data_IF_756113391686
#
_entry.id   IF_756113391686
#
_cell.length_a   1.000
_cell.length_b   1.000
_cell.length_c   1.000
_cell.angle_alpha   90.00
_cell.angle_beta   90.00
_cell.angle_gamma   90.00
#
_symmetry.space_group_name_H-M   'P 1'
#
loop_
_entity.id
_entity.type
_entity.pdbx_description
1 polymer ?
#
# COMPACT_ATOMS: atom_id res chain seq x y z
N UNK A 1 -12.54 -2.98 10.43
CA UNK A 1 -11.85 -1.72 10.12
C UNK A 1 -10.09 -2.40 9.86
N UNK A 2 -9.75 -1.57 9.14
CA UNK A 2 -8.30 -1.82 8.92
C UNK A 2 -7.23 -0.74 9.49
N UNK A 3 -6.06 -1.20 10.21
CA UNK A 3 -5.78 -0.88 11.11
C UNK A 3 -4.11 -0.26 10.38
N UNK A 4 -3.71 0.49 10.43
CA UNK A 4 -2.16 0.36 10.04
C UNK A 4 -0.91 0.76 10.96
N UNK A 5 -0.07 0.13 11.47
CA UNK A 5 1.08 -0.25 12.40
C UNK A 5 2.06 1.01 11.59
N UNK A 6 2.45 2.37 12.18
CA UNK A 6 4.08 2.97 12.13
C UNK A 6 4.88 2.51 11.49
N UNK A 7 5.61 1.01 12.44
CA UNK A 7 7.10 0.81 12.98
C UNK A 7 6.77 -0.84 12.60
N UNK A 8 7.42 -1.15 11.31
CA UNK A 8 7.34 -2.48 10.99
C UNK A 8 7.89 -3.95 12.26
N UNK A 9 9.09 -2.70 12.77
CA UNK A 9 9.90 -3.63 14.15
C UNK A 9 9.04 -3.86 15.27
N UNK A 10 7.85 -2.94 15.35
CA UNK A 10 6.63 -2.78 16.52
C UNK A 10 5.77 -4.49 15.94
N UNK A 11 5.62 -4.01 14.86
CA UNK A 11 4.69 -5.36 13.69
C UNK A 11 5.32 -6.53 13.90
N UNK A 12 6.48 -6.66 13.73
CA UNK A 12 7.18 -7.63 14.30
C UNK A 12 6.87 -8.57 15.52
N UNK A 13 7.41 -7.61 16.39
CA UNK A 13 7.24 -8.23 17.84
C UNK A 13 5.89 -8.56 18.28
N UNK A 14 4.64 -8.06 17.96
CA UNK A 14 3.88 -8.16 18.24
C UNK A 14 2.78 -9.13 17.47
N UNK A 15 3.21 -9.51 16.12
CA UNK A 15 3.38 -10.86 15.56
C UNK A 15 3.89 -11.70 16.25
N UNK A 16 4.80 -11.93 17.05
CA UNK A 16 5.61 -12.92 17.81
C UNK A 16 6.26 -14.20 16.68
N UNK A 17 6.85 -13.29 15.41
CA UNK A 17 7.84 -13.81 14.04
C UNK A 17 8.71 -13.10 14.31
N UNK A 18 9.78 -13.99 13.91
CA UNK A 18 11.15 -13.26 13.77
C UNK A 18 11.15 -13.01 11.97
N UNK A 19 12.01 -12.57 11.88
CA UNK A 19 12.19 -12.43 9.99
C UNK A 19 12.19 -13.21 9.32
N UNK A 20 13.46 -14.43 9.73
CA UNK A 20 13.32 -16.04 9.01
C UNK A 20 11.98 -16.06 8.86
N UNK A 21 11.21 -16.29 9.81
CA UNK A 21 9.75 -16.96 9.94
C UNK A 21 8.91 -16.31 9.33
N UNK A 22 8.70 -14.78 9.19
CA UNK A 22 7.73 -14.64 8.43
C UNK A 22 8.17 -14.40 6.75
N UNK A 23 9.31 -14.43 6.12
CA UNK A 23 10.05 -14.54 5.02
C UNK A 23 8.76 -15.90 4.92
N UNK A 24 8.93 -17.24 5.49
CA UNK A 24 8.66 -18.37 4.79
C UNK A 24 7.34 -18.56 5.08
N UNK A 25 6.80 -17.62 5.88
CA UNK A 25 4.86 -17.73 6.20
C UNK A 25 4.32 -16.58 5.18
N UNK A 26 4.29 -17.20 3.45
CA UNK A 26 3.73 -15.88 2.51
C UNK A 26 2.68 -14.93 3.12
N UNK A 27 1.40 -15.31 3.98
CA UNK A 27 0.76 -14.47 4.57
C UNK A 27 0.94 -13.70 5.79
N UNK A 28 2.16 -14.28 6.37
CA UNK A 28 2.72 -13.33 7.35
C UNK A 28 3.37 -11.80 6.92
N UNK A 29 4.05 -12.24 5.85
CA UNK A 29 5.23 -11.29 4.77
C UNK A 29 4.33 -10.51 4.48
N UNK A 30 3.25 -10.94 3.71
CA UNK A 30 2.28 -10.16 2.74
C UNK A 30 1.84 -9.27 3.99
N UNK A 31 1.16 -9.49 4.89
CA UNK A 31 1.08 -8.34 6.16
C UNK A 31 2.14 -7.45 6.41
N UNK A 32 3.50 -8.09 6.43
CA UNK A 32 4.46 -7.45 6.70
C UNK A 32 4.36 -6.22 5.74
N UNK A 33 4.64 -6.85 4.63
CA UNK A 33 5.24 -6.06 3.26
C UNK A 33 4.07 -5.07 3.38
N UNK A 34 3.09 -5.34 3.19
CA UNK A 34 1.97 -3.80 3.07
C UNK A 34 2.18 -2.78 4.08
N UNK A 35 2.00 -3.03 5.76
CA UNK A 35 2.24 -2.49 6.68
C UNK A 35 3.42 -1.74 6.46
N UNK A 36 4.98 -2.19 5.58
CA UNK A 36 5.94 -0.87 5.77
C UNK A 36 5.44 -0.52 4.46
N UNK A 37 4.80 -0.63 3.43
CA UNK A 37 4.38 0.48 2.11
C UNK A 37 3.54 1.78 2.70
N UNK A 38 2.82 0.75 3.91
CA UNK A 38 1.45 1.67 4.37
C UNK A 38 2.07 2.85 5.48
N UNK A 39 3.21 2.40 6.24
CA UNK A 39 3.60 3.04 7.05
C UNK A 39 4.84 4.33 6.43
N UNK A 40 5.64 4.08 5.25
CA UNK A 40 6.11 5.08 4.27
C UNK A 40 5.20 5.95 3.92
N UNK A 41 3.77 5.38 3.21
CA UNK A 41 2.41 6.14 3.13
C UNK A 41 2.55 7.19 4.02
N UNK A 42 2.35 6.70 5.08
CA UNK A 42 1.61 7.52 6.10
C UNK A 42 2.50 8.83 6.51
N UNK A 43 4.04 8.30 6.44
CA UNK A 43 4.46 9.25 6.81
C UNK A 43 4.75 10.20 5.80
N UNK A 44 5.10 10.30 4.54
CA UNK A 44 5.27 11.18 3.71
C UNK A 44 4.10 11.79 3.78
N UNK A 45 2.92 11.23 4.19
CA UNK A 45 1.62 12.21 4.18
C UNK A 45 1.52 13.10 5.18
N UNK A 46 2.25 12.86 5.95
CA UNK A 46 2.41 13.85 7.27
C UNK A 46 3.11 14.96 6.91
N UNK A 47 4.19 14.79 6.36
CA UNK A 47 5.36 15.27 6.37
C UNK A 47 5.21 16.58 5.16
N UNK A 48 4.31 15.77 4.06
CA UNK A 48 3.77 16.81 2.27
C UNK A 48 2.30 16.81 2.67
N UNK A 49 1.38 16.53 3.71
CA UNK A 49 0.55 17.31 4.00
C UNK A 49 -0.78 17.04 2.73
N UNK A 50 -0.72 15.54 2.34
CA UNK A 50 -1.92 15.14 1.77
C UNK A 50 -2.64 13.79 2.30
N UNK A 51 -3.38 13.36 2.01
CA UNK A 51 -4.75 12.66 2.60
C UNK A 51 -4.25 10.79 2.35
N UNK A 52 -4.59 9.87 3.01
CA UNK A 52 -4.36 9.16 2.93
C UNK A 52 -6.21 8.32 3.73
N UNK A 53 -6.59 7.12 2.27
CA UNK A 53 -7.73 6.51 2.66
C UNK A 53 -7.96 5.08 1.76
N UNK A 54 -8.56 4.81 2.31
CA UNK A 54 -8.87 3.22 1.86
C UNK A 54 -10.00 3.17 1.33
N UNK A 55 -10.06 2.03 0.26
CA UNK A 55 -11.76 1.73 -0.53
C UNK A 55 -11.45 0.36 -0.24
N UNK A 56 -13.27 0.56 -0.25
CA UNK A 56 -13.69 -1.08 -1.10
C UNK A 56 -14.97 -0.66 -0.92
N UNK A 57 -15.14 -1.73 -1.74
CA UNK A 57 -17.01 -1.68 -1.95
C UNK A 57 -17.20 -3.75 -2.40
N UNK A 58 -17.96 -3.77 -1.55
CA UNK A 58 -18.05 -5.15 -1.85
C UNK A 58 -16.42 -6.06 -1.21
N UNK A 59 -16.50 -7.33 -2.01
CA UNK A 59 -14.90 -7.69 -2.48
C UNK A 59 -13.55 -7.02 -3.12
N UNK A 60 -13.95 -5.83 -3.24
CA UNK A 60 -13.59 -5.36 -4.37
C UNK A 60 -12.40 -4.31 -3.25
N UNK A 61 -11.35 -3.94 -3.31
CA UNK A 61 -10.32 -3.09 -2.33
C UNK A 61 -9.20 -2.30 -2.87
N UNK A 62 -8.79 -1.10 -2.28
CA UNK A 62 -7.63 -0.48 -3.20
C UNK A 62 -7.17 -0.52 -1.56
N UNK A 63 -5.94 -0.53 -2.31
CA UNK A 63 -4.88 -0.46 -0.13
C UNK A 63 -5.02 1.09 -0.05
N UNK A 64 -4.41 1.38 -0.76
CA UNK A 64 -4.26 3.17 -0.72
C UNK A 64 -4.69 3.99 -1.11
N UNK A 65 -5.69 4.82 -1.12
CA UNK A 65 -5.80 6.27 -1.59
C UNK A 65 -5.22 7.46 -1.77
N UNK A 66 -4.42 8.01 -2.58
CA UNK A 66 -3.86 9.63 -1.79
C UNK A 66 -4.35 10.28 -2.57
N UNK A 67 -5.09 11.28 -1.66
CA UNK A 67 -5.67 12.80 -2.20
C UNK A 67 -4.95 13.58 -1.63
N UNK A 68 -4.90 14.66 -3.06
CA UNK A 68 -4.10 15.67 -2.74
C UNK A 68 -4.83 17.21 -3.67
N UNK A 69 -5.32 18.11 -3.19
CA UNK A 69 -5.95 19.08 -3.63
C UNK A 69 -6.84 18.65 -5.18
N UNK A 70 -7.50 17.99 -4.59
CA UNK A 70 -8.75 16.98 -5.71
C UNK A 70 -7.71 15.68 -6.97
N UNK A 71 -6.46 15.72 -6.36
CA UNK A 71 -5.79 14.67 -7.36
C UNK A 71 -6.04 13.41 -6.40
N UNK A 72 -5.95 12.34 -7.15
CA UNK A 72 -6.58 10.82 -6.50
C UNK A 72 -5.45 9.97 -6.92
N UNK A 73 -4.56 9.01 -6.35
CA UNK A 73 -3.52 8.17 -6.53
C UNK A 73 -4.28 7.41 -6.05
N UNK A 74 -4.13 5.90 -6.66
CA UNK A 74 -4.75 4.62 -6.15
C UNK A 74 -3.07 3.65 -5.95
N UNK A 75 -3.41 3.15 -4.71
CA UNK A 75 -1.96 2.43 -4.72
C UNK A 75 -2.45 1.01 -4.56
N UNK A 76 -2.16 0.01 -4.58
CA UNK A 76 -1.98 -1.42 -4.85
C UNK A 76 -1.28 -2.13 -3.99
N UNK A 77 -0.65 -2.92 -2.85
CA UNK A 77 0.20 -3.82 -3.33
C UNK A 77 0.12 -5.15 -2.83
N UNK A 78 1.00 -5.93 -3.68
CA UNK A 78 1.06 -7.17 -4.35
C UNK A 78 2.03 -7.76 -3.59
N UNK A 79 1.77 -8.77 -2.65
CA UNK A 79 3.33 -9.32 -2.14
C UNK A 79 3.67 -11.12 -2.94
N UNK A 80 2.67 -11.13 -3.37
CA UNK A 80 3.07 -12.79 -4.18
C UNK A 80 3.06 -12.85 -5.22
N UNK A 81 3.31 -12.36 -6.23
CA UNK A 81 3.30 -12.51 -7.81
C UNK A 81 2.00 -11.95 -8.30
N UNK A 82 0.81 -11.44 -7.17
CA UNK A 82 -0.85 -11.75 -7.71
C UNK A 82 -0.75 -10.69 -8.46
N UNK A 83 -1.84 -10.82 -9.86
CA UNK A 83 -1.78 -10.42 -10.67
C UNK A 83 -3.28 -9.66 -10.78
N UNK A 84 -4.49 -10.54 -9.68
CA UNK A 84 -5.62 -9.89 -10.12
C UNK A 84 -5.42 -8.13 -9.50
N UNK A 85 -6.48 -7.59 -10.72
CA UNK A 85 -6.45 -6.02 -10.08
C UNK A 85 -7.85 -5.79 -10.31
N UNK A 86 -8.97 -6.40 -10.19
CA UNK A 86 -10.16 -5.78 -10.43
C UNK A 86 -10.88 -4.87 -9.37
N UNK A 87 -10.63 -4.66 -7.86
CA UNK A 87 -10.86 -3.41 -7.50
C UNK A 87 -9.72 -2.70 -7.87
N UNK A 88 -8.75 -2.74 -8.31
CA UNK A 88 -8.11 -1.20 -8.63
C UNK A 88 -8.88 -0.77 -10.51
N UNK A 89 -9.43 -1.64 -11.23
CA UNK A 89 -10.07 -1.66 -12.13
C UNK A 89 -11.61 -1.13 -11.81
N UNK A 90 -11.80 -1.36 -10.95
CA UNK A 90 -13.66 -0.49 -10.68
C UNK A 90 -13.18 0.62 -10.26
N UNK A 91 -12.07 0.60 -9.46
CA UNK A 91 -12.07 2.03 -8.38
C UNK A 91 -11.58 3.20 -9.71
N UNK A 92 -11.07 2.41 -10.60
CA UNK A 92 -10.25 3.25 -11.85
C UNK A 92 -11.66 3.98 -12.43
N UNK A 93 -12.64 3.20 -12.83
CA UNK A 93 -13.62 3.41 -13.31
C UNK A 93 -14.45 4.43 -12.56
N UNK A 94 -15.08 4.17 -11.76
CA UNK A 94 -15.83 4.83 -10.71
C UNK A 94 -15.26 6.29 -10.06
N UNK A 95 -13.75 6.55 -10.22
CA UNK A 95 -13.26 7.76 -9.46
C UNK A 95 -11.94 8.32 -10.26
N UNK A 96 -11.82 7.60 -11.31
CA UNK A 96 -10.70 8.17 -12.27
C UNK A 96 -9.44 8.50 -11.89
N UNK A 97 -8.71 8.06 -11.44
CA UNK A 97 -7.34 8.78 -10.39
C UNK A 97 -6.37 9.13 -11.14
N UNK A 98 -5.72 9.84 -11.09
CA UNK A 98 -4.63 10.81 -11.58
C UNK A 98 -3.46 9.45 -12.13
N UNK A 99 -3.61 8.41 -11.36
CA UNK A 99 -2.62 7.46 -11.68
C UNK A 99 -3.23 6.18 -10.69
N UNK A 100 -2.77 5.29 -11.04
CA UNK A 100 -2.70 3.64 -10.36
C UNK A 100 -1.73 3.19 -10.42
N UNK A 101 -0.70 2.65 -9.26
CA UNK A 101 0.11 1.80 -8.91
C UNK A 101 0.37 0.46 -8.29
N UNK A 102 0.34 -0.45 -8.56
CA UNK A 102 0.61 -1.34 -8.23
C UNK A 102 2.28 -1.82 -7.87
N UNK A 103 2.43 -1.80 -6.61
CA UNK A 103 3.88 -2.31 -5.53
C UNK A 103 3.75 -3.40 -5.40
N UNK A 104 5.08 -4.12 -6.09
CA UNK A 104 5.15 -5.57 -6.08
C UNK A 104 6.34 -5.85 -6.91
N UNK A 105 6.36 -7.23 -7.25
CA UNK A 105 6.86 -8.43 -8.24
C UNK A 105 6.53 -7.90 -9.73
N UNK A 106 5.14 -7.43 -10.23
CA UNK A 106 5.13 -7.19 -11.31
C UNK A 106 4.62 -5.83 -11.49
N UNK A 107 4.63 -4.95 -10.61
CA UNK A 107 5.07 -3.79 -10.56
C UNK A 107 6.10 -2.86 -10.62
N UNK A 108 6.18 -1.46 -9.51
CA UNK A 108 7.07 -1.32 -9.24
C UNK A 108 7.70 -1.98 -7.66
N UNK A 109 9.03 -2.03 -8.33
CA UNK A 109 9.82 -2.89 -6.97
C UNK A 109 9.72 -2.36 -5.85
N UNK A 110 9.62 -3.05 -4.27
CA UNK A 110 8.82 -2.71 -3.11
C UNK A 110 10.75 -1.80 -2.68
N UNK A 111 11.73 -1.46 -3.39
CA UNK A 111 12.88 -0.94 -2.72
C UNK A 111 12.56 0.09 -3.76
N UNK A 112 12.17 0.63 -4.85
CA UNK A 112 11.92 1.31 -5.47
C UNK A 112 11.33 2.35 -5.29
N UNK A 113 10.10 2.05 -4.49
CA UNK A 113 8.95 2.50 -4.17
C UNK A 113 9.37 3.64 -2.90
N UNK A 114 9.82 2.40 -2.04
CA UNK A 114 10.55 3.10 -0.66
C UNK A 114 11.29 4.41 -0.90
N UNK A 115 12.03 4.76 -1.97
CA UNK A 115 12.96 5.50 -2.45
C UNK A 115 11.98 6.34 -3.38
N UNK A 116 10.88 7.28 -3.63
CA UNK A 116 10.02 7.70 -4.76
C UNK A 116 9.74 9.19 -3.38
N UNK A 117 9.69 10.03 -4.21
CA UNK A 117 8.92 10.96 -3.56
C UNK A 117 7.66 11.45 -4.15
N UNK A 118 6.54 10.95 -3.39
CA UNK A 118 5.55 10.74 -3.04
C UNK A 118 4.69 12.04 -3.88
N UNK A 119 5.22 13.27 -3.49
CA UNK A 119 5.10 14.58 -4.06
C UNK A 119 5.00 14.80 -5.90
N UNK A 120 5.63 13.89 -6.37
CA UNK A 120 5.54 13.75 -7.55
C UNK A 120 4.72 12.81 -8.41
N UNK A 121 3.89 12.07 -7.47
CA UNK A 121 2.36 11.58 -8.00
C UNK A 121 1.61 12.49 -8.22
N UNK A 122 1.73 13.61 -7.45
CA UNK A 122 0.53 14.71 -7.74
C UNK A 122 0.48 15.31 -9.17
#
# INVERSE_FOLDING_TARGET
PKYQVYNNALLSVLSGLSFKEAVTDSKRWGQFFESAIGAYIISEAFVHRFEVYYWREGNDEVDFVLKKNQKIVAIEVKSNGETKTTGMERFHKLFNPLATIVVGENGIQPELFLSMDLRKLF
#
